data_IF_508856364414
#
_entry.id   IF_508856364414
#
_cell.length_a   1.000
_cell.length_b   1.000
_cell.length_c   1.000
_cell.angle_alpha   90.00
_cell.angle_beta   90.00
_cell.angle_gamma   90.00
#
_symmetry.space_group_name_H-M   'P 1'
#
loop_
_entity.id
_entity.type
_entity.pdbx_description
1 polymer ?
#
# COMPACT_ATOMS: atom_id res chain seq x y z
N UNK A 1 91.14 0.32 -35.20
CA UNK A 1 90.68 0.47 -37.05
C UNK A 1 89.24 -0.20 -36.23
N UNK A 2 88.14 0.42 -36.15
CA UNK A 2 86.53 -0.73 -35.57
C UNK A 2 85.34 0.35 -35.96
N UNK A 3 85.06 0.22 -37.02
CA UNK A 3 83.82 1.19 -37.59
C UNK A 3 82.24 1.10 -36.61
N UNK A 4 81.55 2.42 -35.83
CA UNK A 4 80.95 1.60 -35.01
C UNK A 4 79.47 1.75 -36.38
N UNK A 5 78.48 1.11 -36.44
CA UNK A 5 77.36 1.16 -37.08
C UNK A 5 76.00 1.57 -36.03
N UNK A 6 75.87 2.70 -36.19
CA UNK A 6 75.02 3.11 -35.50
C UNK A 6 73.57 2.55 -35.75
N UNK A 7 72.88 2.06 -34.93
CA UNK A 7 71.56 1.18 -34.43
C UNK A 7 70.03 2.48 -35.04
N UNK A 8 69.29 2.33 -36.19
CA UNK A 8 68.00 3.01 -35.83
C UNK A 8 66.68 2.69 -35.41
N UNK A 9 66.61 3.42 -34.59
CA UNK A 9 64.95 3.34 -33.40
C UNK A 9 64.28 3.01 -33.65
N UNK A 10 63.59 2.56 -34.43
CA UNK A 10 62.02 2.55 -34.97
C UNK A 10 60.69 2.28 -33.68
N UNK A 11 60.46 3.87 -33.75
CA UNK A 11 59.88 4.33 -32.70
C UNK A 11 58.30 3.71 -33.24
N UNK A 12 57.96 3.15 -32.23
CA UNK A 12 56.41 2.69 -33.01
C UNK A 12 55.54 3.60 -32.40
N UNK A 13 54.46 4.28 -32.96
CA UNK A 13 53.34 4.94 -32.81
C UNK A 13 52.52 4.06 -31.90
N UNK A 14 52.43 4.34 -30.61
CA UNK A 14 51.30 3.96 -29.73
C UNK A 14 49.72 4.43 -30.40
N UNK A 15 49.37 3.83 -30.46
CA UNK A 15 47.26 3.73 -30.83
C UNK A 15 46.82 4.23 -29.64
N UNK A 16 46.30 5.24 -29.82
CA UNK A 16 45.29 5.94 -28.74
C UNK A 16 43.71 4.69 -28.45
N UNK A 17 43.73 4.74 -27.07
CA UNK A 17 42.53 3.77 -26.98
C UNK A 17 41.27 4.33 -27.90
N UNK A 18 40.49 3.67 -28.77
CA UNK A 18 39.31 4.03 -29.09
C UNK A 18 38.23 3.92 -27.59
N UNK A 19 37.73 5.32 -27.15
CA UNK A 19 36.78 4.99 -26.06
C UNK A 19 35.12 4.98 -26.92
N UNK A 20 35.29 3.26 -27.15
CA UNK A 20 33.79 2.87 -26.89
C UNK A 20 33.37 3.92 -26.27
N UNK A 21 32.27 4.84 -26.11
CA UNK A 21 31.15 5.19 -25.54
C UNK A 21 30.34 4.34 -25.19
N UNK A 22 30.19 3.92 -23.73
CA UNK A 22 29.14 2.94 -23.28
C UNK A 22 28.03 4.06 -23.18
N UNK A 23 26.95 3.71 -24.84
CA UNK A 23 25.74 4.57 -24.66
C UNK A 23 25.54 3.57 -22.83
N UNK A 24 24.69 4.27 -22.06
CA UNK A 24 23.62 4.06 -20.93
C UNK A 24 22.48 3.78 -21.89
N UNK A 25 21.90 2.32 -22.43
CA UNK A 25 20.60 2.21 -22.53
C UNK A 25 20.10 1.92 -21.47
N UNK A 26 19.23 3.42 -21.03
CA UNK A 26 18.43 3.28 -19.63
C UNK A 26 16.77 2.70 -20.37
N UNK A 27 17.12 1.51 -20.80
CA UNK A 27 15.97 0.48 -20.51
C UNK A 27 15.19 0.41 -19.17
N UNK A 28 14.15 1.36 -18.96
CA UNK A 28 13.57 0.93 -17.71
C UNK A 28 12.98 -0.33 -18.28
N UNK A 29 12.97 -1.42 -17.14
CA UNK A 29 12.18 -2.77 -17.37
C UNK A 29 10.65 -2.38 -17.10
N UNK A 30 9.94 -3.47 -17.76
CA UNK A 30 8.68 -3.26 -17.45
C UNK A 30 8.18 -3.58 -16.01
N UNK A 31 9.09 -4.35 -15.33
CA UNK A 31 9.12 -4.09 -13.61
C UNK A 31 9.58 -2.08 -13.08
N UNK A 32 10.36 -1.88 -13.66
CA UNK A 32 10.82 -0.69 -13.16
C UNK A 32 9.52 0.43 -13.41
N UNK A 33 8.77 -0.16 -14.57
CA UNK A 33 8.05 1.01 -15.22
C UNK A 33 6.31 0.58 -14.19
N UNK A 34 6.02 -0.49 -13.63
CA UNK A 34 5.18 -1.06 -12.97
C UNK A 34 4.41 -0.19 -12.27
N UNK A 35 3.79 -0.30 -11.57
CA UNK A 35 2.82 0.53 -10.16
C UNK A 35 2.55 -0.74 -9.58
N UNK A 36 3.57 -0.71 -8.04
CA UNK A 36 3.60 -1.60 -7.38
C UNK A 36 2.33 -1.80 -6.71
N UNK A 37 1.63 -1.08 -6.70
CA UNK A 37 0.02 -0.63 -5.84
C UNK A 37 -0.76 -1.07 -7.09
N UNK A 38 -1.11 -0.73 -7.84
CA UNK A 38 -1.63 -1.53 -8.89
C UNK A 38 -1.91 -2.76 -9.38
N UNK A 39 -0.49 -3.15 -9.22
CA UNK A 39 -0.19 -4.78 -9.68
C UNK A 39 -0.73 -5.27 -8.09
N UNK A 40 -0.18 -4.87 -6.90
CA UNK A 40 -0.71 -5.55 -5.74
C UNK A 40 -2.28 -5.62 -5.75
N UNK A 41 -3.33 -4.51 -5.71
CA UNK A 41 -4.88 -4.71 -6.33
C UNK A 41 -5.07 -5.85 -7.31
N UNK A 42 -4.70 -5.55 -8.45
CA UNK A 42 -5.25 -6.60 -9.23
C UNK A 42 -4.75 -8.35 -8.75
N UNK A 43 -4.03 -8.64 -8.20
CA UNK A 43 -3.59 -10.14 -7.41
C UNK A 43 -4.01 -10.41 -6.48
N UNK A 44 -4.52 -9.71 -5.18
CA UNK A 44 -5.02 -10.13 -3.98
C UNK A 44 -6.09 -9.29 -3.42
N UNK A 45 -6.91 -8.14 -4.11
CA UNK A 45 -7.93 -7.63 -4.09
C UNK A 45 -9.62 -8.04 -4.60
N UNK A 46 -10.52 -8.76 -4.04
CA UNK A 46 -11.62 -8.38 -4.69
C UNK A 46 -12.61 -7.49 -3.44
N UNK A 47 -12.80 -6.48 -3.80
CA UNK A 47 -13.02 -5.33 -2.72
C UNK A 47 -14.67 -5.40 -3.27
N UNK A 48 -15.37 -5.63 -4.09
CA UNK A 48 -16.68 -5.72 -4.48
C UNK A 48 -17.36 -7.21 -3.72
N UNK A 49 -16.90 -8.30 -3.39
CA UNK A 49 -16.83 -9.19 -2.35
C UNK A 49 -16.66 -9.22 -1.09
N UNK A 50 -15.25 -8.40 -1.03
CA UNK A 50 -15.09 -7.99 0.67
C UNK A 50 -16.17 -7.10 1.58
N UNK A 51 -16.65 -6.20 0.40
CA UNK A 51 -17.16 -4.78 1.27
C UNK A 51 -18.70 -5.59 1.41
N UNK A 52 -19.17 -6.44 0.42
CA UNK A 52 -20.60 -7.49 0.44
C UNK A 52 -20.59 -8.26 1.90
N UNK A 53 -19.36 -8.97 1.37
CA UNK A 53 -19.53 -9.91 2.79
C UNK A 53 -19.33 -9.35 4.10
N UNK A 54 -18.82 -8.23 4.35
CA UNK A 54 -18.56 -7.49 6.04
C UNK A 54 -19.95 -7.25 6.21
N UNK A 55 -20.85 -6.43 4.99
CA UNK A 55 -22.03 -6.24 5.50
C UNK A 55 -23.37 -6.83 5.50
N UNK A 56 -23.37 -8.31 4.63
CA UNK A 56 -24.34 -9.32 4.89
C UNK A 56 -23.92 -10.14 6.58
N UNK A 57 -22.54 -10.25 6.31
CA UNK A 57 -22.13 -10.77 7.94
C UNK A 57 -22.70 -10.20 9.42
N UNK A 58 -22.15 -8.77 9.08
CA UNK A 58 -22.53 -8.24 9.88
C UNK A 58 -24.04 -8.05 10.14
N UNK A 59 -24.46 -7.77 8.98
CA UNK A 59 -26.38 -7.92 9.23
C UNK A 59 -26.91 -9.21 9.65
N UNK A 60 -26.02 -10.64 9.26
CA UNK A 60 -26.41 -11.65 9.57
C UNK A 60 -26.32 -11.95 11.16
N UNK A 61 -25.58 -11.46 11.82
CA UNK A 61 -24.93 -11.46 13.32
C UNK A 61 -25.53 -10.51 14.02
N UNK A 62 -26.18 -9.52 13.61
CA UNK A 62 -26.74 -7.94 14.57
C UNK A 62 -28.21 -7.67 14.13
N UNK A 63 -28.85 -8.09 12.84
CA UNK A 63 -30.37 -7.93 12.69
C UNK A 63 -29.92 -6.68 12.05
N UNK A 64 -28.96 -5.36 12.16
CA UNK A 64 -29.16 -4.19 11.43
C UNK A 64 -27.67 -4.34 10.58
N UNK A 65 -27.80 -3.20 9.57
CA UNK A 65 -26.62 -3.20 9.00
C UNK A 65 -25.92 -2.20 9.23
N UNK A 66 -24.37 -2.44 9.21
CA UNK A 66 -23.48 -1.66 9.53
C UNK A 66 -23.30 -0.47 9.05
N UNK A 67 -22.89 0.53 9.66
CA UNK A 67 -22.05 2.16 9.52
C UNK A 67 -20.90 2.13 9.32
N UNK A 68 -20.08 2.75 10.37
CA UNK A 68 -18.77 2.39 10.05
C UNK A 68 -18.00 1.15 10.38
N UNK A 69 -16.73 1.26 9.05
CA UNK A 69 -16.08 0.70 8.97
C UNK A 69 -14.45 1.42 9.51
N UNK A 70 -14.12 0.14 10.23
CA UNK A 70 -12.28 0.64 9.92
C UNK A 70 -11.77 -0.30 9.29
N UNK A 71 -10.51 0.16 8.77
CA UNK A 71 -9.59 -0.89 7.58
C UNK A 71 -8.48 -0.48 8.02
N UNK A 72 -7.80 -1.40 9.10
CA UNK A 72 -6.38 -1.51 10.02
C UNK A 72 -5.78 -2.00 8.91
N UNK A 73 -3.97 -1.11 8.69
CA UNK A 73 -3.35 -1.75 7.52
C UNK A 73 -3.99 -0.98 6.27
N UNK A 74 -4.89 -0.33 6.03
CA UNK A 74 -5.33 -0.23 4.63
C UNK A 74 -5.16 0.24 3.16
N UNK A 75 -3.47 0.17 3.51
CA UNK A 75 -2.62 0.21 2.31
C UNK A 75 -3.45 1.39 1.69
N UNK A 76 -3.77 0.74 0.43
CA UNK A 76 -4.54 1.49 -0.59
C UNK A 76 -5.64 1.96 -0.39
N UNK A 77 -6.41 1.50 0.74
CA UNK A 77 -7.81 1.83 0.84
C UNK A 77 -9.01 1.77 0.00
N UNK A 78 -8.22 0.64 -0.83
CA UNK A 78 -9.30 0.36 -1.82
C UNK A 78 -10.87 -0.33 -1.29
N UNK A 79 -10.51 -0.76 -0.25
CA UNK A 79 -11.89 -1.54 0.51
C UNK A 79 -12.64 -0.35 0.97
N UNK A 80 -12.04 0.65 1.78
CA UNK A 80 -12.81 1.61 2.46
C UNK A 80 -13.33 2.25 1.37
N UNK A 81 -12.78 2.89 0.58
CA UNK A 81 -13.41 3.50 -0.43
C UNK A 81 -14.34 3.24 -1.12
N UNK A 82 -14.57 1.60 -1.73
CA UNK A 82 -15.44 1.02 -2.05
C UNK A 82 -16.90 0.96 -0.91
N UNK A 83 -16.58 0.27 0.11
CA UNK A 83 -17.18 0.46 1.27
C UNK A 83 -18.02 1.83 1.34
N UNK A 84 -17.52 3.03 1.65
CA UNK A 84 -18.38 4.17 1.41
C UNK A 84 -19.06 4.90 0.10
N UNK A 85 -18.59 4.18 -1.51
CA UNK A 85 -19.34 4.27 -2.44
C UNK A 85 -20.52 3.44 -2.61
N UNK A 86 -20.89 2.58 -1.90
CA UNK A 86 -21.84 1.79 -1.80
C UNK A 86 -23.45 2.15 -1.24
N UNK A 87 -23.34 2.59 -0.41
CA UNK A 87 -24.24 3.49 0.75
C UNK A 87 -23.85 4.58 1.35
N UNK A 88 -25.11 5.01 1.17
CA UNK A 88 -24.89 6.53 1.80
C UNK A 88 -24.92 6.93 3.14
N UNK A 89 -24.92 5.90 4.02
CA UNK A 89 -25.03 5.42 5.35
C UNK A 89 -23.31 5.17 5.74
N UNK A 90 -22.30 4.70 4.46
CA UNK A 90 -21.56 4.34 5.17
C UNK A 90 -20.44 5.49 4.97
N UNK A 91 -19.54 4.88 6.68
CA UNK A 91 -18.16 5.95 6.79
C UNK A 91 -17.07 4.93 7.14
N UNK A 92 -16.30 5.49 6.83
CA UNK A 92 -15.09 4.65 6.93
C UNK A 92 -13.90 5.34 7.76
N UNK A 93 -12.91 4.81 8.57
CA UNK A 93 -11.26 5.22 8.99
C UNK A 93 -10.70 4.38 8.32
N UNK A 94 -9.89 4.50 7.13
CA UNK A 94 -8.84 3.56 7.01
C UNK A 94 -7.28 3.92 7.44
N UNK A 95 -6.60 3.12 7.68
CA UNK A 95 -5.26 3.46 8.84
C UNK A 95 -4.21 2.54 8.52
N UNK A 96 -3.28 3.18 8.02
CA UNK A 96 -1.87 2.93 7.81
C UNK A 96 -0.77 3.45 8.43
N UNK A 97 0.57 3.10 8.22
CA UNK A 97 1.76 4.05 8.57
C UNK A 97 2.46 4.70 7.70
N UNK A 98 1.75 3.71 6.71
CA UNK A 98 2.74 4.22 5.21
C UNK A 98 2.25 5.64 4.89
N UNK A 99 2.65 6.80 4.41
CA UNK A 99 2.37 7.36 3.76
C UNK A 99 2.60 7.71 2.43
N UNK A 100 3.61 6.97 1.60
CA UNK A 100 3.63 6.75 0.67
C UNK A 100 2.17 6.30 -0.27
N UNK A 101 1.72 4.98 0.41
CA UNK A 101 0.72 4.24 0.52
C UNK A 101 -0.74 5.06 0.23
N UNK A 102 -0.92 5.71 1.45
CA UNK A 102 -2.06 6.63 1.36
C UNK A 102 -1.58 7.93 1.01
N UNK A 103 -1.02 8.74 0.16
CA UNK A 103 -0.75 9.38 -1.19
C UNK A 103 -1.08 8.99 -2.06
N UNK A 104 -0.74 7.85 -2.18
CA UNK A 104 -1.33 6.69 -3.70
C UNK A 104 -2.47 6.66 -4.05
N UNK A 105 -3.08 6.06 -2.55
CA UNK A 105 -4.57 5.98 -2.15
C UNK A 105 -5.65 7.63 -2.46
N UNK A 106 -4.95 8.56 -2.12
CA UNK A 106 -5.63 10.11 -2.10
C UNK A 106 -5.71 10.29 -3.70
N UNK A 107 -4.74 9.79 -4.26
CA UNK A 107 -4.27 10.21 -6.01
C UNK A 107 -5.02 9.25 -6.99
N UNK A 108 -5.28 7.82 -6.45
CA UNK A 108 -6.08 6.99 -7.36
C UNK A 108 -6.97 6.30 -6.60
N UNK A 109 -7.55 6.57 -5.61
CA UNK A 109 -8.94 6.06 -5.16
C UNK A 109 -9.51 7.01 -4.87
N UNK A 110 -9.27 7.87 -3.75
CA UNK A 110 -10.29 8.80 -3.18
C UNK A 110 -10.32 10.05 -4.34
N UNK A 111 -9.99 10.74 -5.07
CA UNK A 111 -9.96 11.69 -5.87
C UNK A 111 -11.03 11.51 -6.69
N UNK A 112 -11.32 9.88 -7.17
CA UNK A 112 -12.42 9.20 -8.22
C UNK A 112 -14.02 9.12 -7.22
N UNK A 113 -14.08 8.84 -5.98
CA UNK A 113 -15.31 8.97 -5.24
C UNK A 113 -15.93 10.90 -5.32
N UNK A 114 -17.05 10.64 -5.26
CA UNK A 114 -18.01 11.39 -5.48
C UNK A 114 -17.97 12.00 -4.28
N UNK A 115 -18.42 13.67 -4.47
CA UNK A 115 -17.86 14.41 -3.02
C UNK A 115 -18.72 14.36 -1.60
N UNK A 116 -19.63 13.30 -1.97
CA UNK A 116 -20.73 13.04 -0.54
C UNK A 116 -19.75 11.85 -0.02
N UNK A 117 -19.24 10.52 -0.94
CA UNK A 117 -18.96 9.99 -0.38
C UNK A 117 -17.32 9.72 0.37
N UNK A 118 -16.35 10.77 -0.44
CA UNK A 118 -15.45 11.95 0.08
C UNK A 118 -15.04 12.04 1.50
N UNK A 119 -16.47 12.66 1.37
CA UNK A 119 -16.70 13.17 3.20
C UNK A 119 -16.89 12.35 4.13
N UNK A 120 -17.22 11.15 3.80
CA UNK A 120 -17.59 9.68 4.98
C UNK A 120 -16.24 9.01 4.79
N UNK A 121 -15.49 9.23 4.59
CA UNK A 121 -14.01 8.55 4.24
C UNK A 121 -13.00 9.46 4.97
N UNK A 122 -11.78 8.91 6.15
CA UNK A 122 -11.01 9.47 6.57
C UNK A 122 -10.08 8.53 6.52
N UNK A 123 -8.89 9.41 6.03
CA UNK A 123 -7.18 8.29 5.81
C UNK A 123 -6.95 9.30 7.15
N UNK A 124 -5.97 8.00 7.88
CA UNK A 124 -5.25 8.10 9.11
C UNK A 124 -3.83 7.69 8.81
N UNK A 125 -2.63 8.12 8.86
CA UNK A 125 -1.37 8.27 9.01
C UNK A 125 -1.21 7.72 10.47
N UNK A 126 -1.50 6.44 11.29
CA UNK A 126 -1.20 6.57 12.43
C UNK A 126 -1.01 4.46 12.35
N UNK A 127 -0.40 4.71 13.88
CA UNK A 127 -0.22 2.69 14.19
C UNK A 127 -2.03 2.72 14.28
N UNK A 128 -2.43 1.15 14.01
CA UNK A 128 -3.34 0.30 14.24
C UNK A 128 -3.68 0.41 15.94
N UNK A 129 -2.26 0.19 16.47
CA UNK A 129 -2.19 -0.45 17.80
C UNK A 129 -2.72 1.21 18.68
N UNK A 130 -2.34 2.45 18.44
CA UNK A 130 -2.75 3.63 18.78
C UNK A 130 -3.96 4.45 18.40
N UNK A 131 -4.57 3.66 17.44
CA UNK A 131 -5.66 4.67 16.51
C UNK A 131 -6.66 4.67 17.50
N UNK A 132 -6.88 6.03 17.60
CA UNK A 132 -8.84 5.82 17.74
C UNK A 132 -9.66 6.82 17.46
N UNK A 133 -10.76 5.87 17.28
CA UNK A 133 -11.75 6.07 16.66
C UNK A 133 -12.88 6.55 17.03
N UNK A 134 -14.85 6.88 17.00
CA UNK A 134 -15.36 6.19 17.27
C UNK A 134 -15.72 5.10 17.29
N UNK A 135 -16.83 4.42 17.88
CA UNK A 135 -17.06 2.60 17.79
C UNK A 135 -17.38 2.77 16.87
N UNK A 136 -16.85 1.41 16.25
CA UNK A 136 -16.75 1.21 14.84
C UNK A 136 -17.96 -0.49 14.85
N UNK A 137 -18.81 -0.40 13.80
CA UNK A 137 -19.58 -1.71 13.81
C UNK A 137 -18.33 -2.66 13.18
N UNK A 138 -17.32 -2.79 12.15
CA UNK A 138 -16.56 -3.56 12.04
C UNK A 138 -15.27 -2.70 12.14
N UNK A 139 -14.09 -3.67 12.16
CA UNK A 139 -12.83 -3.26 12.52
C UNK A 139 -12.28 -4.60 12.06
N UNK A 140 -11.43 -4.18 10.41
CA UNK A 140 -11.15 -5.34 9.16
C UNK A 140 -9.01 -5.29 9.39
N UNK A 141 -8.99 -6.35 9.05
CA UNK A 141 -7.61 -6.11 8.70
C UNK A 141 -6.86 -7.90 8.04
N UNK A 142 -7.36 -6.96 6.58
CA UNK A 142 -7.29 -7.83 5.31
C UNK A 142 -5.83 -8.44 5.21
N UNK A 143 -5.91 -9.30 4.43
CA UNK A 143 -4.50 -9.72 3.68
C UNK A 143 -3.95 -10.64 4.93
N UNK A 144 -4.41 -11.23 5.92
CA UNK A 144 -3.65 -11.09 7.07
C UNK A 144 -2.81 -10.22 7.65
N UNK A 145 -3.02 -8.99 7.18
CA UNK A 145 -1.86 -8.10 7.53
C UNK A 145 -1.09 -7.65 9.39
N UNK A 146 -2.30 -8.44 10.18
CA UNK A 146 -1.73 -8.18 11.49
C UNK A 146 -0.79 -9.33 11.89
N UNK A 147 -0.54 -10.50 11.11
CA UNK A 147 0.81 -11.09 10.74
C UNK A 147 1.83 -10.47 10.67
N UNK A 148 1.84 -9.02 10.55
CA UNK A 148 3.12 -8.04 10.65
C UNK A 148 3.77 -8.65 11.84
N UNK A 149 2.82 -8.76 12.95
CA UNK A 149 3.34 -8.20 14.56
C UNK A 149 3.58 -10.04 14.92
N UNK A 150 5.03 -10.09 15.04
CA UNK A 150 5.64 -11.63 15.28
C UNK A 150 5.75 -11.70 16.49
N UNK A 151 5.98 -11.17 17.89
CA UNK A 151 5.84 -10.55 19.07
C UNK A 151 4.51 -10.96 19.62
N UNK A 152 4.23 -12.12 20.76
CA UNK A 152 2.55 -12.34 21.01
C UNK A 152 2.43 -10.98 21.81
N UNK A 153 3.15 -10.05 22.36
CA UNK A 153 2.85 -9.23 23.15
C UNK A 153 2.44 -7.85 22.03
N UNK A 154 2.93 -7.77 21.43
CA UNK A 154 2.66 -6.41 20.31
C UNK A 154 1.26 -6.83 19.41
N UNK A 155 1.15 -7.99 19.47
CA UNK A 155 -0.19 -8.60 18.70
C UNK A 155 -0.90 -8.70 19.30
N UNK A 156 -0.80 -9.19 21.03
CA UNK A 156 -1.86 -8.87 21.99
C UNK A 156 -2.08 -7.16 21.97
N UNK A 157 -1.09 -6.40 22.32
CA UNK A 157 -1.74 -5.27 22.26
C UNK A 157 -2.29 -4.71 20.95
N UNK A 158 -2.00 -4.85 19.77
CA UNK A 158 -3.26 -4.43 18.66
C UNK A 158 -4.66 -5.27 18.99
N UNK A 159 -4.67 -6.51 19.23
CA UNK A 159 -6.25 -6.43 20.06
C UNK A 159 -6.58 -6.10 20.88
N UNK A 160 -6.24 -5.56 21.81
CA UNK A 160 -6.29 -5.07 22.75
C UNK A 160 -7.16 -3.30 21.86
N UNK A 161 -6.29 -3.04 21.29
CA UNK A 161 -6.74 -1.75 20.16
C UNK A 161 -7.92 -1.93 19.46
N UNK A 162 -8.02 -3.15 18.89
CA UNK A 162 -9.42 -3.53 18.05
C UNK A 162 -10.29 -3.49 18.78
N UNK A 163 -10.61 -3.87 20.29
CA UNK A 163 -11.70 -4.49 21.41
C UNK A 163 -12.09 -3.16 21.90
N UNK A 164 -10.91 -2.08 22.22
CA UNK A 164 -11.86 -0.64 22.27
C UNK A 164 -12.40 -0.10 21.25
N UNK A 165 -11.72 0.09 20.43
CA UNK A 165 -12.42 0.67 19.20
C UNK A 165 -13.75 -0.06 18.20
N UNK A 166 -13.98 -0.99 18.54
CA UNK A 166 -15.39 -1.99 18.44
C UNK A 166 -16.46 -1.25 19.58
N UNK A 167 -17.77 -0.90 18.77
CA UNK A 167 -18.82 -0.60 19.41
C UNK A 167 -19.31 -2.10 19.81
N UNK A 168 -20.42 -1.84 20.92
CA UNK A 168 -20.92 -2.87 22.02
C UNK A 168 -20.92 -4.20 20.89
N UNK A 169 -21.41 -4.46 20.13
CA UNK A 169 -21.58 -5.56 18.88
C UNK A 169 -21.20 -5.23 17.76
N UNK A 170 -19.62 -4.35 17.82
CA UNK A 170 -18.92 -4.76 16.51
C UNK A 170 -18.33 -5.77 16.24
N UNK A 171 -17.79 -6.17 15.10
CA UNK A 171 -17.41 -7.31 14.43
C UNK A 171 -15.78 -6.91 14.30
N UNK A 172 -15.47 -8.40 14.36
CA UNK A 172 -13.83 -8.16 13.93
C UNK A 172 -13.37 -9.26 13.24
#
# INVERSE_FOLDING_TARGET
MGRSRARKQNKKRAGKPNKRGKKKIGSSTLAAQADRHALYELSVQNVEQEVEFLDETFYFHRGRRPVLLREDFCGTAQAACAWVATNRRHRAVAVDVDAEVLDWSRRHHVKRLKPGARKRLELRQEDVREVSTAPADIICAFNFSYWYFKERRVLLDYFRSVRQGLGKDGLF
#
